data_IF_585999050151
#
_entry.id   IF_585999050151
#
_cell.length_a   1.000
_cell.length_b   1.000
_cell.length_c   1.000
_cell.angle_alpha   90.00
_cell.angle_beta   90.00
_cell.angle_gamma   90.00
#
_symmetry.space_group_name_H-M   'P 1'
#
loop_
_entity.id
_entity.type
_entity.pdbx_description
1 polymer ?
#
# COMPACT_ATOMS: atom_id res chain seq x y z
N UNK A 1 16.94 43.51 10.48
CA UNK A 1 16.97 42.08 10.98
C UNK A 1 15.84 41.34 11.02
N UNK A 2 15.23 40.75 10.16
CA UNK A 2 13.57 40.22 10.06
C UNK A 2 14.23 38.97 11.02
N UNK A 3 13.45 38.63 11.97
CA UNK A 3 14.02 37.71 12.91
C UNK A 3 12.55 36.48 12.23
N UNK A 4 12.77 35.50 11.66
CA UNK A 4 12.12 34.60 11.27
C UNK A 4 11.43 34.02 12.21
N UNK A 5 10.47 33.78 12.36
CA UNK A 5 9.39 33.04 13.26
C UNK A 5 8.74 32.02 13.13
N UNK A 6 9.65 30.97 12.41
CA UNK A 6 9.36 29.58 12.01
C UNK A 6 9.38 29.11 13.10
N UNK A 7 7.95 28.48 13.42
CA UNK A 7 8.08 27.47 14.96
C UNK A 7 9.18 26.20 14.45
N UNK A 8 9.75 26.14 15.93
CA UNK A 8 10.61 24.97 16.12
C UNK A 8 10.22 23.64 15.78
N UNK A 9 9.71 23.34 15.06
CA UNK A 9 9.04 21.93 14.62
C UNK A 9 10.24 20.86 15.58
N UNK A 10 9.71 20.91 16.81
CA UNK A 10 10.44 19.91 18.08
C UNK A 10 9.90 18.71 17.96
N UNK A 11 8.84 18.12 17.08
CA UNK A 11 8.58 16.82 16.97
C UNK A 11 9.90 15.99 16.86
N UNK A 12 10.28 15.46 18.02
CA UNK A 12 10.94 14.07 17.77
C UNK A 12 10.18 12.89 16.99
N UNK A 13 10.13 13.08 15.43
CA UNK A 13 9.84 11.78 14.50
C UNK A 13 10.62 11.23 14.08
N UNK A 14 12.14 11.76 14.09
CA UNK A 14 13.03 11.01 13.48
C UNK A 14 13.43 9.25 13.65
N UNK A 15 12.75 8.66 14.02
CA UNK A 15 12.78 8.04 15.05
C UNK A 15 11.48 7.01 15.56
N UNK A 16 10.46 7.34 15.40
CA UNK A 16 9.15 6.64 15.82
C UNK A 16 8.67 5.90 14.66
N UNK A 17 9.17 4.89 14.29
CA UNK A 17 8.84 3.38 13.65
C UNK A 17 7.67 3.81 12.16
N UNK A 18 8.48 3.54 11.34
CA UNK A 18 8.12 3.44 9.93
C UNK A 18 7.28 2.18 9.85
N UNK A 19 7.51 1.25 11.08
CA UNK A 19 6.34 0.01 10.76
C UNK A 19 5.18 0.12 11.44
N UNK A 20 4.46 1.47 12.44
CA UNK A 20 3.66 0.98 13.62
C UNK A 20 2.34 1.36 12.52
N UNK A 21 1.27 0.51 12.48
CA UNK A 21 0.47 0.93 11.81
C UNK A 21 -0.88 2.17 12.08
N UNK A 22 -0.81 3.20 11.92
CA UNK A 22 -1.43 4.35 12.46
C UNK A 22 -2.92 3.71 12.65
N UNK A 23 -3.77 4.28 13.89
CA UNK A 23 -5.37 4.57 13.81
C UNK A 23 -5.81 4.68 12.55
N UNK A 24 -6.64 4.30 11.75
CA UNK A 24 -7.24 4.63 10.58
C UNK A 24 -8.38 5.19 10.97
N UNK A 25 -8.85 6.48 10.37
CA UNK A 25 -10.11 7.24 10.58
C UNK A 25 -11.40 7.36 9.55
N UNK A 26 -10.61 7.41 8.21
CA UNK A 26 -11.96 6.87 7.25
C UNK A 26 -11.12 7.05 6.32
N UNK A 27 -11.78 6.52 5.56
CA UNK A 27 -11.43 6.27 3.25
C UNK A 27 -12.87 6.61 2.51
N UNK A 28 -12.05 7.62 1.49
CA UNK A 28 -12.87 8.19 0.83
C UNK A 28 -12.36 7.61 -0.56
N UNK A 29 -13.41 7.81 -1.62
CA UNK A 29 -12.95 8.19 -3.11
C UNK A 29 -11.33 8.81 -3.39
N UNK A 30 -11.28 9.53 -2.60
CA UNK A 30 -9.71 10.54 -2.99
C UNK A 30 -8.95 10.47 -2.09
N UNK A 31 -9.31 9.93 -0.80
CA UNK A 31 -7.74 9.57 0.45
C UNK A 31 -8.25 8.32 1.32
N UNK A 32 -7.43 7.80 1.99
CA UNK A 32 -7.42 7.47 3.39
C UNK A 32 -7.03 8.42 4.26
N UNK A 33 -7.32 8.24 6.03
CA UNK A 33 -7.05 9.09 6.51
C UNK A 33 -6.68 8.25 7.61
N UNK A 34 -5.32 8.69 8.12
CA UNK A 34 -4.88 8.35 9.30
C UNK A 34 -4.55 9.25 10.60
N UNK A 35 -4.32 8.92 11.57
CA UNK A 35 -3.77 9.95 12.45
C UNK A 35 -2.71 11.24 12.00
N UNK A 36 -1.74 10.23 11.22
CA UNK A 36 -0.46 10.82 10.90
C UNK A 36 -1.17 12.08 9.69
N UNK A 37 -2.04 11.55 8.90
CA UNK A 37 -2.75 12.48 8.04
C UNK A 37 -3.61 11.62 6.81
N UNK A 38 -3.18 12.50 5.67
CA UNK A 38 -3.93 12.29 4.30
C UNK A 38 -3.08 11.70 3.24
N UNK A 39 -3.74 10.09 2.69
CA UNK A 39 -2.78 9.48 2.15
C UNK A 39 -3.93 10.13 0.76
N UNK A 40 -3.45 10.33 -0.30
CA UNK A 40 -4.28 10.60 -1.20
C UNK A 40 -4.00 9.29 -2.58
N UNK A 41 -5.57 8.65 -2.82
CA UNK A 41 -5.34 7.21 -3.44
C UNK A 41 -4.88 7.69 -4.70
N UNK A 42 -4.17 6.89 -5.12
CA UNK A 42 -3.74 6.78 -6.77
C UNK A 42 -4.63 5.69 -7.19
N UNK A 43 -5.24 6.31 -7.78
CA UNK A 43 -6.14 5.62 -9.14
C UNK A 43 -5.67 4.99 -10.32
N UNK A 44 -4.55 5.65 -10.87
CA UNK A 44 -3.89 4.99 -11.55
C UNK A 44 -2.90 3.67 -11.67
N UNK A 45 -2.74 3.53 -10.18
CA UNK A 45 -1.58 2.53 -10.01
C UNK A 45 -2.56 1.55 -9.01
N UNK A 46 -2.73 0.25 -9.79
CA UNK A 46 -2.99 -0.47 -8.97
C UNK A 46 -1.68 -2.02 -9.28
N UNK A 47 -2.01 -2.80 -7.57
CA UNK A 47 -1.09 -3.71 -7.80
C UNK A 47 -2.23 -4.82 -7.60
N UNK A 48 -1.57 -6.62 -7.82
CA UNK A 48 -2.45 -7.60 -7.49
C UNK A 48 -1.46 -8.63 -7.21
N UNK A 49 -1.45 -8.99 -5.86
CA UNK A 49 -0.71 -10.28 -5.91
C UNK A 49 -1.77 -11.24 -5.24
N UNK A 50 -0.94 -12.61 -6.31
CA UNK A 50 -1.90 -13.93 -5.31
C UNK A 50 -0.92 -14.51 -4.25
N UNK A 51 -1.94 -14.86 -3.41
CA UNK A 51 -1.33 -15.94 -2.36
C UNK A 51 -1.74 -17.47 -2.69
N UNK A 52 -1.12 -18.14 -1.92
CA UNK A 52 -1.49 -19.55 -0.88
C UNK A 52 -2.40 -19.02 -0.05
N UNK A 53 -2.79 -20.24 0.10
CA UNK A 53 -3.30 -20.40 1.71
C UNK A 53 -2.42 -20.80 2.76
N UNK A 54 -1.23 -21.28 2.63
CA UNK A 54 -0.22 -21.63 3.41
C UNK A 54 0.42 -20.33 3.78
N UNK A 55 0.34 -19.26 2.73
CA UNK A 55 1.03 -17.51 3.16
C UNK A 55 0.10 -17.31 3.80
N UNK A 56 -1.01 -16.85 4.05
CA UNK A 56 -2.04 -16.23 4.27
C UNK A 56 -2.24 -17.11 6.08
N UNK A 57 -1.98 -17.80 6.17
CA UNK A 57 -2.23 -18.53 7.09
C UNK A 57 -0.69 -17.86 7.91
N UNK A 58 0.79 -18.32 7.61
CA UNK A 58 1.66 -17.93 7.87
C UNK A 58 1.65 -16.85 8.76
N UNK A 59 1.29 -15.72 7.49
CA UNK A 59 1.30 -14.23 8.52
C UNK A 59 0.09 -14.11 8.94
N UNK A 60 -1.04 -14.60 9.07
CA UNK A 60 -2.46 -14.33 9.52
C UNK A 60 -3.20 -13.18 8.94
N UNK A 61 -3.50 -13.07 7.29
CA UNK A 61 -3.56 -12.07 6.68
C UNK A 61 -4.97 -11.83 6.60
N UNK A 62 -5.56 -11.23 6.51
CA UNK A 62 -6.87 -10.68 6.73
C UNK A 62 -7.29 -10.30 5.70
N UNK A 63 -8.18 -11.68 5.14
CA UNK A 63 -8.73 -11.68 3.91
C UNK A 63 -10.28 -11.19 3.92
N UNK A 64 -10.55 -9.78 2.56
CA UNK A 64 -11.61 -9.37 2.72
C UNK A 64 -13.02 -10.34 1.61
N UNK A 65 -13.85 -10.65 1.91
CA UNK A 65 -14.59 -11.44 1.01
C UNK A 65 -14.52 -10.50 -0.48
N UNK A 66 -14.18 -9.48 -0.99
CA UNK A 66 -13.77 -9.10 -2.20
C UNK A 66 -12.11 -9.66 -2.94
N UNK A 67 -11.56 -10.36 -1.78
CA UNK A 67 -10.15 -10.89 -2.45
C UNK A 67 -10.08 -12.31 -2.93
N UNK A 68 -11.05 -12.70 -4.12
CA UNK A 68 -11.52 -13.66 -4.67
C UNK A 68 -10.66 -13.49 -5.64
N UNK A 69 -9.29 -14.76 -6.03
CA UNK A 69 -8.77 -14.65 -6.98
C UNK A 69 -9.14 -14.91 -8.45
N UNK A 70 -10.60 -15.35 -8.52
CA UNK A 70 -11.16 -15.49 -9.46
C UNK A 70 -11.55 -14.32 -10.37
N UNK A 71 -12.06 -13.58 -9.54
CA UNK A 71 -12.35 -12.01 -10.09
C UNK A 71 -11.35 -11.23 -10.36
N UNK A 72 -10.60 -11.13 -9.65
CA UNK A 72 -9.04 -10.76 -10.08
C UNK A 72 -8.40 -10.56 -11.52
N UNK A 73 -8.33 -12.24 -11.33
CA UNK A 73 -7.00 -12.98 -12.75
C UNK A 73 -8.05 -12.71 -14.11
N UNK A 74 -9.28 -12.79 -13.70
CA UNK A 74 -10.15 -11.86 -14.98
C UNK A 74 -9.72 -10.78 -15.66
N UNK A 75 -9.37 -9.74 -14.42
CA UNK A 75 -9.14 -8.60 -14.76
C UNK A 75 -7.86 -8.05 -15.32
N UNK A 76 -6.96 -9.22 -15.37
CA UNK A 76 -5.33 -8.78 -15.73
C UNK A 76 -5.03 -9.48 -16.94
N UNK A 77 -5.89 -9.38 -17.52
CA UNK A 77 -6.26 -9.93 -19.11
C UNK A 77 -4.64 -10.96 -19.46
N UNK A 78 -4.93 -12.05 -18.66
CA UNK A 78 -3.76 -13.26 -18.44
C UNK A 78 -4.24 -14.08 -19.56
N UNK A 79 -3.29 -15.02 -20.01
CA UNK A 79 -4.10 -15.70 -21.19
C UNK A 79 -4.59 -17.11 -20.53
N UNK A 80 -5.35 -17.94 -21.00
CA UNK A 80 -6.08 -19.03 -20.35
C UNK A 80 -5.37 -20.13 -19.65
N UNK A 81 -3.84 -20.48 -20.39
CA UNK A 81 -2.79 -21.11 -20.11
C UNK A 81 -2.36 -20.68 -18.19
N UNK A 82 -1.61 -19.40 -18.30
CA UNK A 82 -1.30 -18.49 -16.93
C UNK A 82 -2.98 -18.42 -15.93
N UNK A 83 -3.34 -18.34 -16.30
CA UNK A 83 -5.20 -18.44 -15.37
C UNK A 83 -5.27 -19.67 -14.93
N UNK A 84 -5.13 -21.04 -15.72
CA UNK A 84 -5.02 -22.45 -15.29
C UNK A 84 -4.13 -22.55 -14.65
N UNK A 85 -2.64 -22.08 -14.07
CA UNK A 85 -1.86 -22.20 -13.78
C UNK A 85 -2.13 -21.74 -12.33
N UNK A 86 -2.27 -20.16 -12.22
CA UNK A 86 -2.07 -19.48 -11.22
C UNK A 86 -3.68 -20.02 -10.03
N UNK A 87 -4.94 -19.75 -10.84
CA UNK A 87 -5.69 -20.38 -10.25
C UNK A 87 -6.03 -22.34 -9.65
N UNK A 88 -4.44 -23.18 -9.75
CA UNK A 88 -3.76 -24.07 -9.41
C UNK A 88 -3.24 -24.19 -8.23
N UNK A 89 -2.40 -22.77 -7.72
CA UNK A 89 -1.25 -22.37 -7.40
C UNK A 89 -1.92 -21.90 -5.88
N UNK A 90 -2.44 -20.71 -6.59
CA UNK A 90 -2.80 -19.33 -5.30
C UNK A 90 -4.15 -19.98 -4.93
N UNK A 91 -4.85 -19.24 -3.61
CA UNK A 91 -6.16 -19.43 -3.27
C UNK A 91 -7.24 -17.76 -2.96
N UNK A 92 -6.45 -16.65 -3.41
CA UNK A 92 -6.49 -15.59 -2.75
C UNK A 92 -5.92 -14.57 -4.09
N UNK A 93 -6.00 -13.39 -3.78
CA UNK A 93 -6.28 -12.17 -4.97
C UNK A 93 -6.18 -11.01 -3.56
N UNK A 94 -4.96 -10.36 -3.30
CA UNK A 94 -4.50 -8.92 -2.62
C UNK A 94 -4.55 -8.05 -3.43
N UNK A 95 -5.33 -7.13 -3.56
CA UNK A 95 -5.22 -6.03 -4.61
C UNK A 95 -4.37 -4.92 -3.89
N UNK A 96 -3.41 -4.29 -4.42
CA UNK A 96 -2.45 -3.42 -4.09
C UNK A 96 -3.18 -2.12 -3.90
N UNK A 97 -3.58 -0.89 -2.66
CA UNK A 97 -4.25 0.31 -2.86
C UNK A 97 -2.71 0.96 -2.75
N UNK A 98 -2.73 2.35 -3.45
CA UNK A 98 -1.33 3.22 -3.36
C UNK A 98 -1.76 4.70 -2.93
N UNK A 99 -0.73 5.25 -2.37
CA UNK A 99 -1.02 6.72 -1.93
C UNK A 99 -0.63 7.63 -3.04
N UNK A 100 -0.66 8.46 -4.09
CA UNK A 100 0.05 9.12 -4.92
C UNK A 100 1.14 10.00 -4.16
N UNK A 101 0.09 10.53 -2.69
CA UNK A 101 0.77 12.23 -2.16
C UNK A 101 0.25 11.81 -0.81
N UNK A 102 0.98 12.52 0.44
CA UNK A 102 0.42 12.48 1.63
C UNK A 102 0.59 14.42 1.77
N UNK A 103 -0.09 14.66 3.26
CA UNK A 103 -0.36 15.71 3.55
C UNK A 103 -0.71 15.63 4.89
N UNK A 104 -0.70 16.82 6.13
CA UNK A 104 -1.05 17.19 7.09
C UNK A 104 -2.20 17.09 7.74
N UNK A 105 -2.53 17.91 6.69
CA UNK A 105 -3.76 18.69 6.44
C UNK A 105 -4.62 18.60 5.08
N UNK A 106 -5.74 18.48 4.89
CA UNK A 106 -7.11 18.00 3.88
C UNK A 106 -6.32 18.83 2.49
N UNK A 107 -6.11 20.45 3.21
CA UNK A 107 -5.89 21.20 2.04
C UNK A 107 -4.53 21.56 1.86
N UNK A 108 -3.91 20.89 2.67
CA UNK A 108 -2.29 20.81 2.50
C UNK A 108 -1.51 20.28 1.10
N UNK A 109 -2.13 19.60 -0.01
CA UNK A 109 -1.42 19.29 -0.93
C UNK A 109 -0.88 20.49 -2.07
N UNK A 110 0.23 20.21 -2.21
CA UNK A 110 1.22 21.16 -3.23
C UNK A 110 1.95 20.38 -4.27
N UNK A 111 1.30 19.77 -5.39
CA UNK A 111 1.82 18.71 -6.32
C UNK A 111 3.03 19.44 -7.26
N UNK A 112 3.23 20.41 -6.79
CA UNK A 112 4.19 21.99 -7.44
C UNK A 112 5.26 21.54 -6.93
N UNK A 113 5.31 20.82 -5.20
CA UNK A 113 6.27 21.61 -4.76
C UNK A 113 7.29 19.72 -4.57
N UNK A 114 6.84 18.96 -5.12
CA UNK A 114 8.05 17.77 -5.47
C UNK A 114 8.20 16.87 -4.22
N UNK A 115 7.44 17.79 -3.23
CA UNK A 115 7.71 16.80 -1.94
C UNK A 115 6.80 15.84 -0.68
N UNK A 116 5.76 15.82 -1.92
CA UNK A 116 4.30 14.89 -1.65
C UNK A 116 4.19 13.55 -1.69
N UNK A 117 5.49 13.25 -2.13
CA UNK A 117 4.89 11.39 -1.83
C UNK A 117 6.49 10.78 -0.80
N UNK A 118 6.63 12.08 0.42
CA UNK A 118 7.09 11.80 1.45
C UNK A 118 6.46 11.22 2.04
N UNK A 119 5.87 10.37 2.88
CA UNK A 119 5.64 10.19 4.44
C UNK A 119 5.75 9.85 5.33
N UNK A 120 5.49 9.87 6.54
CA UNK A 120 5.91 9.14 7.99
C UNK A 120 6.22 7.85 8.00
N UNK A 121 6.04 6.97 7.66
CA UNK A 121 5.48 5.69 7.06
C UNK A 121 6.67 5.19 5.78
N UNK A 122 7.68 6.62 5.58
CA UNK A 122 8.26 6.02 3.78
C UNK A 122 7.62 6.58 2.95
N UNK A 123 8.42 6.62 1.48
CA UNK A 123 8.15 7.38 0.63
C UNK A 123 6.56 6.68 -0.09
N UNK A 124 5.94 7.00 -0.49
CA UNK A 124 4.49 6.21 -0.98
C UNK A 124 4.67 5.51 -2.25
N UNK A 125 5.76 5.15 -3.03
CA UNK A 125 6.03 3.69 -3.28
C UNK A 125 6.98 2.79 -3.39
N UNK A 126 7.66 3.26 -1.86
CA UNK A 126 8.63 2.26 -1.41
C UNK A 126 7.72 0.74 -1.28
N UNK A 127 8.49 -0.40 -0.68
CA UNK A 127 7.79 -2.00 -0.82
C UNK A 127 7.37 -1.71 0.16
N UNK A 128 8.09 -0.66 1.67
CA UNK A 128 7.78 -1.09 3.15
C UNK A 128 6.28 -0.13 3.46
N UNK A 129 5.99 1.01 2.80
CA UNK A 129 5.12 2.12 2.85
C UNK A 129 4.10 1.20 1.86
N UNK A 130 4.20 0.85 0.93
CA UNK A 130 2.93 -0.23 0.65
C UNK A 130 2.33 -1.46 1.18
N UNK A 131 3.39 -2.00 2.07
CA UNK A 131 3.04 -3.29 2.78
C UNK A 131 2.83 -2.58 3.72
N UNK A 132 2.71 -1.85 4.92
CA UNK A 132 2.49 -0.69 5.88
C UNK A 132 1.11 -0.42 5.33
N UNK A 133 0.77 0.60 4.24
CA UNK A 133 -0.64 0.88 3.62
C UNK A 133 -1.47 -0.10 3.78
N UNK A 134 -1.56 -1.07 3.18
CA UNK A 134 -2.06 -2.41 2.83
C UNK A 134 -2.07 -3.72 3.42
N UNK A 135 -1.55 -3.10 5.48
CA UNK A 135 -1.67 -3.68 6.10
C UNK A 135 -1.40 -5.63 6.67
N UNK A 136 0.02 -5.69 5.31
CA UNK A 136 0.54 -7.11 5.31
C UNK A 136 2.44 -6.81 5.73
N UNK A 137 2.79 -7.77 6.10
CA UNK A 137 4.57 -7.70 6.50
C UNK A 137 5.10 -7.79 4.89
N UNK A 138 5.75 -6.76 4.81
CA UNK A 138 7.22 -6.68 4.14
C UNK A 138 7.84 -7.77 3.45
N UNK A 139 8.35 -8.97 4.45
CA UNK A 139 8.26 -10.07 4.26
C UNK A 139 7.98 -11.30 3.80
N UNK A 140 6.30 -11.11 3.72
CA UNK A 140 5.96 -11.82 2.81
C UNK A 140 6.14 -11.77 1.49
N UNK A 141 7.19 -10.34 0.84
CA UNK A 141 7.55 -10.10 -0.59
C UNK A 141 8.59 -11.47 -1.12
N UNK A 142 9.37 -11.45 -0.08
CA UNK A 142 10.32 -12.26 -0.20
C UNK A 142 10.17 -13.51 -0.18
N UNK A 143 8.93 -14.25 -0.43
CA UNK A 143 8.64 -15.59 -0.09
C UNK A 143 8.69 -16.61 -1.62
N UNK A 144 9.07 -17.62 -1.33
CA UNK A 144 8.90 -18.05 -2.95
C UNK A 144 7.95 -18.15 -4.21
N UNK A 145 8.11 -18.17 -5.14
CA UNK A 145 7.11 -18.12 -5.99
C UNK A 145 5.69 -19.45 -5.60
N UNK A 146 5.89 -20.24 -5.40
CA UNK A 146 5.15 -21.39 -4.72
C UNK A 146 3.95 -20.88 -3.74
N UNK A 147 4.19 -20.40 -2.91
CA UNK A 147 3.27 -19.14 -2.01
C UNK A 147 3.04 -17.82 -2.49
N UNK A 148 3.35 -17.45 -3.02
CA UNK A 148 3.27 -15.81 -3.65
C UNK A 148 3.88 -15.86 -5.37
N UNK A 149 2.64 -14.62 -5.76
CA UNK A 149 3.37 -14.08 -7.13
C UNK A 149 2.77 -12.81 -7.37
N UNK A 150 3.61 -11.53 -7.98
CA UNK A 150 3.11 -10.20 -7.92
C UNK A 150 2.80 -10.19 -9.24
N UNK A 151 1.67 -9.98 -9.94
CA UNK A 151 1.19 -9.96 -11.48
C UNK A 151 1.41 -8.44 -12.12
N UNK A 152 0.87 -7.45 -10.74
CA UNK A 152 1.11 -5.96 -11.04
C UNK A 152 1.34 -5.42 -9.87
N UNK A 153 2.63 -4.55 -9.70
CA UNK A 153 3.26 -3.92 -8.98
C UNK A 153 3.39 -2.18 -8.81
N UNK A 154 3.66 -1.46 -7.72
CA UNK A 154 3.09 -0.39 -8.00
C UNK A 154 4.48 0.65 -9.37
N UNK A 155 4.51 0.45 -10.77
CA UNK A 155 4.67 1.09 -11.59
C UNK A 155 3.93 0.60 -12.76
N UNK A 156 3.34 1.56 -13.48
CA UNK A 156 2.88 1.56 -14.73
C UNK A 156 1.95 0.63 -16.06
#
# INVERSE_FOLDING_TARGET
MMISNKPKDNRRWEEKFYSIKDDFIEDTKDYARYESGFYWNDKLHSGLILLSSSLVNKYQLKMHESDDICLWINDCKLNELDKAIYLKKYDFAFYIHHAEAFSMTKDGLDFSSGNYTQTPHGECYSHEFVAWFNDFNPEMLEESDEDIVILKWCDS
#
